data_IF_967137491296
#
_entry.id   IF_967137491296
#
_cell.length_a   1.000
_cell.length_b   1.000
_cell.length_c   1.000
_cell.angle_alpha   90.00
_cell.angle_beta   90.00
_cell.angle_gamma   90.00
#
_symmetry.space_group_name_H-M   'P 1'
#
loop_
_entity.id
_entity.type
_entity.pdbx_description
1 polymer ?
#
# COMPACT_ATOMS: atom_id res chain seq x y z
N UNK A 1 -15.01 3.58 -25.15
CA UNK A 1 -14.53 2.43 -24.44
C UNK A 1 -13.66 2.26 -23.24
N UNK A 2 -14.01 2.46 -22.11
CA UNK A 2 -13.02 2.56 -21.10
C UNK A 2 -11.71 1.43 -21.27
N UNK A 3 -10.80 1.63 -21.52
CA UNK A 3 -9.67 0.42 -21.33
C UNK A 3 -9.22 0.72 -20.19
N UNK A 4 -9.29 -0.78 -19.23
CA UNK A 4 -8.60 -0.13 -17.96
C UNK A 4 -6.63 -0.03 -18.05
N UNK A 5 -6.16 0.20 -16.92
CA UNK A 5 -4.72 0.70 -16.94
C UNK A 5 -4.57 -1.09 -16.87
N UNK A 6 -3.10 -1.75 -16.92
CA UNK A 6 -2.62 -2.65 -17.38
C UNK A 6 -2.29 -3.30 -16.07
N UNK A 7 -2.52 -4.71 -15.56
CA UNK A 7 -2.84 -5.07 -14.10
C UNK A 7 -1.64 -5.07 -13.42
N UNK A 8 -1.98 -5.04 -12.02
CA UNK A 8 -0.83 -4.25 -11.39
C UNK A 8 -0.18 -2.91 -11.69
N UNK A 9 -0.52 -2.50 -12.44
CA UNK A 9 -0.30 -0.65 -13.11
C UNK A 9 -1.60 0.22 -11.73
N UNK A 10 -1.15 1.47 -10.65
CA UNK A 10 -1.68 1.50 -9.83
C UNK A 10 -1.41 3.61 -10.37
N UNK A 11 -2.41 4.18 -10.44
CA UNK A 11 -2.31 5.48 -10.82
C UNK A 11 -2.46 6.65 -9.65
N UNK A 12 -1.90 7.71 -9.02
CA UNK A 12 -2.19 9.39 -8.29
C UNK A 12 -1.71 10.28 -8.84
N UNK A 13 -2.86 11.39 -9.19
CA UNK A 13 -2.08 12.44 -9.39
C UNK A 13 -2.03 13.50 -8.14
N UNK A 14 -1.11 13.83 -8.26
CA UNK A 14 -0.78 14.71 -6.96
C UNK A 14 -0.89 16.53 -8.05
N UNK A 15 -1.80 16.91 -7.52
CA UNK A 15 -1.28 18.33 -8.26
C UNK A 15 -1.07 18.17 -10.15
N UNK A 16 -0.28 18.74 -10.48
CA UNK A 16 0.09 18.72 -11.82
C UNK A 16 1.12 17.05 -12.48
N UNK A 17 1.37 16.51 -10.99
CA UNK A 17 2.13 15.29 -11.72
C UNK A 17 1.40 14.11 -11.61
N UNK A 18 1.69 12.56 -12.20
CA UNK A 18 1.00 12.06 -12.49
C UNK A 18 1.86 10.67 -11.87
N UNK A 19 1.71 10.12 -11.03
CA UNK A 19 2.85 8.96 -10.32
C UNK A 19 2.10 7.73 -10.58
N UNK A 20 3.08 6.67 -11.19
CA UNK A 20 2.58 4.99 -11.16
C UNK A 20 3.38 4.41 -10.72
N UNK A 21 2.44 3.66 -9.77
CA UNK A 21 3.29 2.57 -8.88
C UNK A 21 2.93 1.00 -10.16
N UNK A 22 4.21 0.98 -10.20
CA UNK A 22 4.25 -0.82 -11.05
C UNK A 22 4.66 -2.02 -10.21
N UNK A 23 3.48 -2.45 -9.46
CA UNK A 23 3.50 -3.45 -8.68
C UNK A 23 4.37 -4.58 -8.85
N UNK A 24 4.53 -5.23 -10.36
CA UNK A 24 5.08 -6.27 -10.76
C UNK A 24 6.41 -5.82 -10.72
N UNK A 25 6.90 -4.65 -11.17
CA UNK A 25 8.56 -4.29 -11.65
C UNK A 25 8.79 -3.86 -10.68
N UNK A 26 8.29 -3.45 -9.45
CA UNK A 26 8.24 -3.17 -8.31
C UNK A 26 9.10 -1.55 -7.79
N UNK A 27 8.55 -0.93 -9.08
CA UNK A 27 8.76 0.48 -8.69
C UNK A 27 8.13 2.06 -9.32
N UNK A 28 8.43 2.92 -8.63
CA UNK A 28 7.67 3.98 -8.83
C UNK A 28 8.04 4.84 -10.21
N UNK A 29 7.45 5.88 -10.82
CA UNK A 29 7.81 6.56 -12.00
C UNK A 29 6.78 8.07 -12.36
N UNK A 30 7.18 8.68 -12.51
CA UNK A 30 6.31 10.12 -13.24
C UNK A 30 6.44 9.63 -14.05
N UNK A 31 5.18 10.21 -15.08
CA UNK A 31 5.03 10.52 -15.99
C UNK A 31 5.66 11.26 -16.91
N UNK A 32 6.55 11.26 -17.88
CA UNK A 32 7.18 12.60 -18.54
C UNK A 32 6.35 13.36 -19.20
N UNK A 33 6.37 14.47 -19.45
CA UNK A 33 6.02 15.88 -19.41
C UNK A 33 4.95 15.64 -21.13
N UNK A 34 5.76 15.17 -21.85
CA UNK A 34 5.05 14.79 -23.05
C UNK A 34 3.71 13.85 -23.52
N UNK A 35 3.33 12.88 -22.36
CA UNK A 35 2.58 11.73 -22.06
C UNK A 35 1.30 12.66 -21.36
N UNK A 36 1.95 13.62 -20.57
CA UNK A 36 0.58 14.01 -19.72
C UNK A 36 -0.20 14.75 -20.70
N UNK A 37 -0.51 15.13 -21.58
CA UNK A 37 -2.00 15.92 -22.20
C UNK A 37 -2.52 14.44 -22.77
N UNK A 38 -1.54 13.94 -23.46
CA UNK A 38 -2.56 12.30 -23.89
C UNK A 38 -2.99 11.54 -23.08
N UNK A 39 -2.51 11.17 -21.27
CA UNK A 39 -3.00 11.04 -20.63
C UNK A 39 -4.62 11.66 -20.00
N UNK A 40 -4.23 12.97 -19.53
CA UNK A 40 -5.60 13.55 -19.61
C UNK A 40 -6.38 13.34 -20.04
N UNK A 41 -6.54 13.58 -21.22
CA UNK A 41 -7.47 12.63 -22.74
C UNK A 41 -8.04 11.93 -22.36
N UNK A 42 -6.47 10.90 -22.08
CA UNK A 42 -7.01 9.21 -21.53
C UNK A 42 -8.45 9.43 -20.43
N UNK A 43 -7.94 9.83 -19.40
CA UNK A 43 -8.71 10.45 -18.12
C UNK A 43 -10.46 10.88 -18.45
N UNK A 44 -10.32 11.43 -19.65
CA UNK A 44 -11.49 12.18 -19.71
C UNK A 44 -12.31 11.85 -21.23
N UNK A 45 -11.87 10.35 -21.45
CA UNK A 45 -12.47 9.54 -22.44
C UNK A 45 -12.52 10.31 -23.75
N UNK A 46 -11.62 11.20 -23.76
CA UNK A 46 -11.10 11.78 -25.19
C UNK A 46 -10.20 11.50 -25.71
N UNK A 47 -9.05 10.49 -25.63
CA UNK A 47 -7.98 9.97 -26.29
C UNK A 47 -8.26 9.54 -27.48
N UNK A 48 -7.61 9.65 -28.35
CA UNK A 48 -7.54 9.39 -29.92
C UNK A 48 -6.89 7.90 -30.43
N UNK A 49 -7.14 7.32 -31.32
CA UNK A 49 -6.77 6.02 -31.20
C UNK A 49 -5.23 5.84 -31.59
N UNK A 50 -4.31 7.27 -31.87
CA UNK A 50 -2.85 7.49 -32.05
C UNK A 50 -3.00 7.60 -30.12
N UNK A 51 -3.60 8.46 -29.59
CA UNK A 51 -3.26 8.11 -27.78
C UNK A 51 -3.57 6.89 -27.20
N UNK A 52 -4.41 5.98 -27.73
CA UNK A 52 -4.32 4.69 -27.22
C UNK A 52 -3.11 3.89 -27.39
N UNK A 53 -2.68 4.09 -29.37
CA UNK A 53 -1.56 3.24 -29.37
C UNK A 53 -0.42 3.68 -28.61
N UNK A 54 -0.07 5.10 -28.49
CA UNK A 54 1.06 5.32 -27.66
C UNK A 54 0.91 4.79 -26.22
N UNK A 55 -0.17 5.14 -25.69
CA UNK A 55 -0.28 4.30 -24.30
C UNK A 55 0.07 2.84 -24.28
N UNK A 56 -0.27 1.99 -24.96
CA UNK A 56 -0.24 0.79 -25.35
C UNK A 56 1.45 0.46 -25.89
N UNK A 57 1.92 1.53 -26.39
CA UNK A 57 3.60 1.08 -26.68
C UNK A 57 4.10 1.09 -25.26
N UNK A 58 3.62 2.52 -24.24
CA UNK A 58 4.74 2.41 -23.07
C UNK A 58 3.98 1.66 -22.15
N UNK A 59 3.16 0.26 -22.67
CA UNK A 59 2.93 0.05 -21.37
C UNK A 59 2.11 0.48 -20.49
N UNK A 60 1.38 1.13 -20.74
CA UNK A 60 0.19 1.82 -19.49
C UNK A 60 -1.25 1.02 -19.36
N UNK A 61 -1.68 1.05 -20.18
CA UNK A 61 -3.23 0.16 -20.76
C UNK A 61 -3.24 -0.95 -21.20
N UNK A 62 -4.07 -2.23 -20.91
CA UNK A 62 -4.11 -3.50 -21.16
C UNK A 62 -4.22 -3.43 -22.03
N UNK A 63 -3.44 -4.50 -22.96
CA UNK A 63 -3.86 -4.98 -24.73
C UNK A 63 -5.13 -5.18 -24.81
N UNK A 64 -5.87 -5.93 -23.99
CA UNK A 64 -7.49 -6.31 -24.39
C UNK A 64 -8.57 -5.76 -22.74
N UNK A 65 -9.63 -6.52 -23.10
CA UNK A 65 -10.58 -6.38 -22.49
C UNK A 65 -10.55 -7.35 -20.82
N UNK A 66 -9.57 -6.56 -19.71
CA UNK A 66 -9.06 -7.57 -18.71
C UNK A 66 -10.51 -7.14 -17.63
N UNK A 67 -10.87 -7.92 -18.02
CA UNK A 67 -12.11 -8.43 -16.30
C UNK A 67 -11.23 -8.94 -15.01
N UNK A 68 -10.35 -7.74 -14.61
CA UNK A 68 -9.65 -7.80 -13.68
C UNK A 68 -10.04 -6.91 -12.06
N UNK A 69 -11.57 -7.19 -11.65
CA UNK A 69 -12.09 -6.48 -11.12
C UNK A 69 -11.62 -6.21 -9.74
N UNK A 70 -10.17 -5.47 -9.06
CA UNK A 70 -9.57 -5.13 -7.74
C UNK A 70 -10.67 -3.75 -7.85
N UNK A 71 -11.28 -4.29 -7.03
CA UNK A 71 -12.41 -3.32 -5.89
C UNK A 71 -11.57 -1.92 -5.48
N UNK A 72 -10.78 -1.12 -6.17
CA UNK A 72 -10.31 0.25 -6.06
C UNK A 72 -11.19 1.06 -5.20
N UNK A 73 -11.89 0.69 -4.19
CA UNK A 73 -12.35 1.64 -3.12
C UNK A 73 -11.48 2.60 -2.83
N UNK A 74 -10.93 3.47 -2.53
CA UNK A 74 -10.10 3.81 -1.72
C UNK A 74 -10.14 3.79 -0.34
N UNK A 75 -8.89 4.00 0.52
CA UNK A 75 -8.85 3.16 2.07
C UNK A 75 -9.51 4.64 2.21
N UNK A 76 -10.67 4.23 3.26
CA UNK A 76 -10.91 5.26 4.17
C UNK A 76 -9.71 6.46 4.88
N UNK A 77 -10.36 7.81 4.23
CA UNK A 77 -9.54 8.86 4.96
C UNK A 77 -9.20 8.51 6.60
N UNK A 78 -7.99 8.31 6.81
CA UNK A 78 -7.35 7.72 8.58
C UNK A 78 -8.08 9.54 9.29
N UNK A 79 -8.50 9.09 10.20
CA UNK A 79 -9.57 10.07 11.38
C UNK A 79 -8.21 9.85 12.97
N UNK A 80 -7.66 9.13 12.96
CA UNK A 80 -7.30 8.73 14.16
C UNK A 80 -5.87 7.87 13.96
N UNK A 81 -4.59 7.88 14.69
CA UNK A 81 -3.56 6.91 14.63
C UNK A 81 -3.72 5.89 16.23
N UNK A 82 -3.62 4.94 16.33
CA UNK A 82 -3.43 4.17 17.73
C UNK A 82 -1.62 4.03 17.94
N UNK A 83 -0.71 4.78 16.57
CA UNK A 83 0.48 4.62 17.09
C UNK A 83 0.85 5.57 17.99
N UNK A 84 -0.10 6.70 18.43
CA UNK A 84 -0.13 8.22 18.87
C UNK A 84 -0.34 7.85 20.24
N UNK A 85 -1.23 6.47 20.73
CA UNK A 85 -1.83 6.34 22.22
C UNK A 85 -0.64 6.07 22.57
N UNK A 86 -0.39 6.61 24.14
CA UNK A 86 0.57 5.88 25.18
C UNK A 86 0.35 4.74 25.84
N UNK A 87 0.90 3.34 25.88
CA UNK A 87 0.55 2.37 25.83
C UNK A 87 1.88 1.84 27.12
N UNK A 88 1.11 1.19 28.37
CA UNK A 88 2.03 0.60 29.47
C UNK A 88 2.79 -0.80 29.04
N UNK A 89 4.00 -1.00 28.91
CA UNK A 89 5.18 -2.23 29.07
C UNK A 89 4.61 -3.30 27.99
N UNK A 90 5.81 -3.53 26.90
CA UNK A 90 5.58 -5.04 26.37
C UNK A 90 6.44 -5.66 27.09
N UNK A 91 5.65 -7.10 26.79
CA UNK A 91 6.01 -8.31 27.74
C UNK A 91 7.07 -8.51 26.27
N UNK A 92 8.54 -9.32 26.49
CA UNK A 92 10.16 -9.73 25.98
C UNK A 92 9.21 -10.29 25.03
N UNK A 93 8.92 -11.77 25.01
CA UNK A 93 7.97 -12.03 24.80
C UNK A 93 7.15 -12.19 23.08
N UNK A 94 6.51 -11.29 23.85
CA UNK A 94 5.84 -10.39 22.38
C UNK A 94 6.68 -9.07 21.55
N UNK A 95 8.10 -9.04 21.78
CA UNK A 95 9.27 -8.37 21.54
C UNK A 95 9.80 -8.94 20.07
N UNK A 96 10.28 -10.33 20.52
CA UNK A 96 10.92 -11.19 20.44
C UNK A 96 10.27 -12.32 18.99
N UNK A 97 8.70 -12.00 19.38
CA UNK A 97 8.28 -12.85 18.09
C UNK A 97 7.97 -11.87 16.82
N UNK A 98 7.52 -9.98 17.34
CA UNK A 98 8.07 -9.26 16.64
C UNK A 98 8.87 -9.09 15.92
N UNK A 99 10.43 -9.36 16.07
CA UNK A 99 11.66 -9.32 15.45
C UNK A 99 11.76 -10.42 14.51
N UNK A 100 11.29 -11.38 15.29
CA UNK A 100 11.41 -12.47 14.03
C UNK A 100 10.21 -12.73 13.22
N UNK A 101 8.97 -11.95 13.64
CA UNK A 101 8.01 -12.08 12.01
C UNK A 101 8.43 -10.79 11.02
N UNK A 102 9.25 -9.99 11.80
CA UNK A 102 10.17 -9.21 10.54
C UNK A 102 11.15 -9.52 9.63
N UNK A 103 11.50 -10.67 10.40
CA UNK A 103 13.05 -11.20 10.05
C UNK A 103 12.86 -12.33 8.94
N UNK A 104 11.22 -12.38 8.98
CA UNK A 104 10.40 -13.53 7.78
C UNK A 104 10.32 -12.64 6.69
N UNK A 105 9.53 -11.40 7.00
CA UNK A 105 8.84 -10.65 6.04
C UNK A 105 9.70 -10.25 5.19
N UNK A 106 11.57 -9.63 5.58
CA UNK A 106 12.02 -9.49 4.98
C UNK A 106 12.58 -10.36 3.99
N UNK A 107 13.13 -11.55 4.78
CA UNK A 107 13.10 -13.07 4.19
C UNK A 107 12.16 -13.53 2.62
N UNK A 108 10.89 -13.46 2.95
CA UNK A 108 10.04 -13.44 2.08
C UNK A 108 10.25 -12.55 1.13
N UNK A 109 10.42 -11.18 1.51
CA UNK A 109 10.40 -10.12 0.15
C UNK A 109 11.44 -10.05 -0.73
N UNK A 110 12.68 -10.44 0.27
CA UNK A 110 13.54 -10.86 -0.91
C UNK A 110 13.90 -11.76 -1.63
N UNK A 111 12.81 -12.76 -1.21
CA UNK A 111 12.80 -14.20 -2.15
C UNK A 111 11.61 -14.59 -3.00
N UNK A 112 10.73 -14.06 -2.73
CA UNK A 112 9.51 -14.07 -3.71
C UNK A 112 9.09 -12.32 -4.40
N UNK A 113 9.49 -11.04 -3.90
CA UNK A 113 8.90 -9.94 -4.29
C UNK A 113 7.83 -9.57 -3.70
N UNK A 114 7.53 -7.61 -3.66
CA UNK A 114 6.34 -7.71 -3.12
C UNK A 114 5.10 -8.17 -3.83
N UNK A 115 5.31 -8.02 -4.95
CA UNK A 115 4.03 -8.80 -5.85
C UNK A 115 3.31 -9.98 -5.28
N UNK A 116 4.29 -10.81 -5.12
CA UNK A 116 3.74 -12.49 -4.45
C UNK A 116 3.19 -12.13 -3.01
N UNK A 117 3.86 -11.21 -2.91
CA UNK A 117 3.28 -10.75 -1.38
C UNK A 117 1.93 -10.42 -0.93
N UNK A 118 2.00 -9.02 -2.04
CA UNK A 118 0.31 -8.47 -2.37
C UNK A 118 -1.02 -9.74 -2.40
N UNK A 119 -0.51 -10.88 -3.61
CA UNK A 119 -1.21 -11.30 -4.05
C UNK A 119 -1.79 -12.02 -2.79
N UNK A 120 -0.88 -12.38 -2.09
CA UNK A 120 -0.76 -13.59 -0.53
C UNK A 120 -1.80 -12.93 0.22
N UNK A 121 -1.65 -11.65 0.45
CA UNK A 121 -2.37 -10.70 1.57
C UNK A 121 -3.73 -10.42 0.82
N UNK A 122 -3.90 -10.39 -0.43
CA UNK A 122 -5.02 -10.36 -1.12
C UNK A 122 -6.08 -11.51 -0.61
N UNK A 123 -5.63 -12.64 -1.05
CA UNK A 123 -6.29 -13.66 -0.73
C UNK A 123 -6.79 -14.01 0.52
N UNK A 124 -5.41 -13.68 1.70
CA UNK A 124 -5.48 -13.84 3.18
C UNK A 124 -6.73 -12.48 3.91
N UNK A 125 -6.57 -11.55 3.04
CA UNK A 125 -8.24 -10.50 3.67
C UNK A 125 -9.32 -10.83 3.32
N UNK A 126 -10.02 -11.79 2.77
CA UNK A 126 -11.38 -11.52 2.60
C UNK A 126 -11.97 -12.72 3.20
N UNK A 127 -11.06 -12.95 4.92
CA UNK A 127 -11.55 -13.78 5.61
C UNK A 127 -12.04 -13.00 6.92
N UNK A 128 -12.28 -11.61 6.61
CA UNK A 128 -12.99 -10.86 8.01
C UNK A 128 -13.34 -9.66 7.42
N UNK A 129 -14.27 -9.08 8.48
CA UNK A 129 -15.14 -7.89 7.53
C UNK A 129 -14.64 -6.53 8.88
N UNK A 130 -14.24 -6.80 10.23
CA UNK A 130 -14.09 -5.87 10.88
C UNK A 130 -12.76 -6.61 11.71
N UNK A 131 -12.12 -5.38 12.26
CA UNK A 131 -10.85 -5.39 13.20
C UNK A 131 -11.50 -5.03 14.84
N UNK A 132 -11.54 -5.78 15.72
CA UNK A 132 -11.55 -5.48 17.38
C UNK A 132 -10.36 -5.09 17.74
N UNK A 133 -11.11 -3.71 18.06
CA UNK A 133 -9.79 -2.34 18.92
C UNK A 133 -9.01 -2.74 20.06
N UNK A 134 -9.00 -3.87 20.56
CA UNK A 134 -8.13 -4.35 21.12
C UNK A 134 -6.96 -5.29 21.21
N UNK A 135 -7.33 -5.93 19.95
CA UNK A 135 -6.71 -6.72 18.80
C UNK A 135 -5.47 -5.84 17.86
N UNK A 136 -5.84 -4.32 17.71
CA UNK A 136 -5.37 -3.31 16.77
C UNK A 136 -4.25 -2.77 18.33
N UNK A 137 -4.84 -2.44 18.91
CA UNK A 137 -3.94 -2.05 19.95
C UNK A 137 -2.67 -3.18 20.60
N UNK A 138 -3.18 -4.18 20.30
CA UNK A 138 -2.37 -5.48 21.32
C UNK A 138 -1.04 -5.55 20.06
N UNK A 139 -1.38 -5.35 18.87
CA UNK A 139 -0.38 -5.20 17.95
C UNK A 139 0.17 -4.30 17.56
N UNK A 140 -0.50 -3.01 17.32
CA UNK A 140 -0.12 -1.74 17.55
C UNK A 140 0.96 -1.40 18.86
N UNK A 141 1.18 -2.19 20.00
CA UNK A 141 2.27 -2.09 20.81
C UNK A 141 3.19 -2.88 20.99
N UNK A 142 2.80 -4.23 20.46
CA UNK A 142 3.86 -4.99 20.13
C UNK A 142 4.72 -4.58 18.88
N UNK A 143 4.53 -4.14 18.17
CA UNK A 143 5.47 -3.24 17.07
C UNK A 143 6.38 -2.24 17.25
N UNK A 144 5.35 -1.46 17.87
CA UNK A 144 6.09 0.21 18.59
C UNK A 144 7.70 -0.47 19.34
N UNK A 145 7.47 -1.28 20.16
CA UNK A 145 8.28 -1.90 20.89
C UNK A 145 10.02 -2.16 20.25
N UNK A 146 9.16 -2.73 18.64
CA UNK A 146 10.97 -3.12 18.33
C UNK A 146 11.51 -1.88 16.94
N UNK A 147 11.13 -0.89 17.60
CA UNK A 147 11.49 0.26 16.36
C UNK A 147 13.24 0.41 16.26
N UNK A 148 13.75 -0.02 17.28
CA UNK A 148 15.05 0.14 17.10
C UNK A 148 15.90 -0.82 16.23
N UNK A 149 16.30 -0.41 15.56
CA UNK A 149 17.79 -0.45 14.52
C UNK A 149 17.68 -1.45 12.75
N UNK A 150 17.07 -0.20 11.66
CA UNK A 150 17.41 -0.52 10.32
C UNK A 150 16.79 0.69 9.43
N UNK A 151 17.72 0.84 8.55
CA UNK A 151 17.23 1.92 7.85
C UNK A 151 15.68 2.11 6.93
N UNK A 152 15.06 2.94 7.25
CA UNK A 152 13.47 3.49 7.19
C UNK A 152 12.72 2.63 5.97
N UNK A 153 13.08 3.11 4.36
CA UNK A 153 12.37 2.54 3.66
C UNK A 153 12.27 0.95 3.91
N UNK A 154 12.88 -0.09 3.65
CA UNK A 154 12.98 -1.40 3.88
C UNK A 154 11.60 -1.57 5.02
N UNK A 155 12.19 -1.35 6.38
CA UNK A 155 11.36 -1.16 7.27
C UNK A 155 9.68 -1.38 7.21
N UNK A 156 9.47 0.09 6.74
CA UNK A 156 7.76 0.26 6.56
C UNK A 156 6.96 -0.42 5.96
N UNK A 157 7.65 -1.42 5.02
CA UNK A 157 6.92 -2.40 4.11
C UNK A 157 6.99 -3.78 4.58
N UNK A 158 8.09 -4.04 5.67
CA UNK A 158 8.31 -5.11 6.28
C UNK A 158 7.38 -5.47 7.37
N UNK A 159 7.69 -4.38 8.06
CA UNK A 159 6.52 -4.15 9.13
C UNK A 159 5.49 -4.04 8.69
N UNK A 160 4.86 -3.35 8.20
CA UNK A 160 3.29 -3.85 7.70
C UNK A 160 2.72 -4.85 6.82
N UNK A 161 3.77 -5.42 6.33
CA UNK A 161 3.30 -6.36 5.84
C UNK A 161 3.45 -7.53 7.60
N UNK A 162 4.08 -7.87 8.17
CA UNK A 162 4.14 -8.50 9.71
C UNK A 162 2.71 -8.35 10.25
N UNK A 163 2.94 -6.65 10.18
CA UNK A 163 1.57 -6.15 11.49
C UNK A 163 0.22 -7.22 10.76
N UNK A 164 -0.05 -6.75 9.33
CA UNK A 164 -1.12 -7.30 8.29
C UNK A 164 -1.20 -8.45 8.62
N UNK A 165 -0.47 -9.71 8.30
CA UNK A 165 -0.36 -10.76 8.53
C UNK A 165 -0.55 -11.48 9.98
N UNK A 166 -0.17 -10.65 11.07
CA UNK A 166 -0.40 -10.90 12.26
C UNK A 166 -2.01 -10.33 12.99
N UNK A 167 -2.96 -9.43 12.23
CA UNK A 167 -3.66 -8.86 12.55
C UNK A 167 -4.68 -10.05 11.66
N UNK A 168 -4.61 -10.31 10.36
CA UNK A 168 -5.17 -11.30 9.64
C UNK A 168 -5.24 -12.85 10.30
N UNK A 169 -3.96 -13.34 10.77
CA UNK A 169 -4.32 -14.39 11.81
C UNK A 169 -5.01 -14.37 13.20
N UNK A 170 -5.39 -13.05 13.81
CA UNK A 170 -6.47 -12.62 15.08
C UNK A 170 -7.48 -12.48 14.47
N UNK A 171 -8.18 -12.53 13.29
CA UNK A 171 -9.30 -12.14 12.94
C UNK A 171 -9.49 -10.91 12.70
N UNK A 172 -8.66 -9.96 12.69
CA UNK A 172 -8.80 -8.97 12.77
C UNK A 172 -8.45 -8.07 10.73
N UNK A 173 -9.53 -7.59 10.23
CA UNK A 173 -9.33 -6.46 9.21
C UNK A 173 -8.27 -6.12 8.71
N UNK A 174 -7.48 -5.68 8.28
CA UNK A 174 -6.79 -4.30 7.80
C UNK A 174 -6.40 -4.27 6.35
N UNK A 175 -6.09 -3.00 6.09
CA UNK A 175 -5.37 -2.91 4.89
C UNK A 175 -3.52 -2.32 4.74
N UNK A 176 -3.19 -2.82 4.02
CA UNK A 176 -1.67 -2.45 3.95
C UNK A 176 -2.05 -1.75 2.43
N UNK A 177 -1.55 0.03 2.99
CA UNK A 177 -1.92 1.07 2.34
C UNK A 177 -0.35 1.51 1.74
N UNK A 178 -0.39 1.62 0.57
CA UNK A 178 0.76 2.49 -0.27
C UNK A 178 0.57 3.65 -0.23
N UNK A 179 0.95 4.97 -0.25
CA UNK A 179 1.00 6.31 -0.40
C UNK A 179 2.29 7.09 -0.89
N UNK A 180 1.53 7.78 -1.74
CA UNK A 180 2.95 9.02 -2.16
C UNK A 180 2.64 10.78 -1.76
N UNK A 181 3.31 11.19 -2.15
CA UNK A 181 3.93 12.84 -1.67
C UNK A 181 4.55 13.28 -2.61
N UNK A 182 5.06 14.72 -2.40
CA UNK A 182 5.49 15.91 -2.82
C UNK A 182 6.40 16.37 -2.58
N UNK A 183 7.88 16.72 -2.41
CA UNK A 183 8.50 16.02 -3.86
C UNK A 183 8.81 14.32 -3.27
N UNK A 184 8.78 13.59 -4.06
CA UNK A 184 8.81 12.03 -4.33
C UNK A 184 9.37 11.32 -3.26
N UNK A 185 8.06 10.81 -2.39
CA UNK A 185 8.41 10.43 -1.00
C UNK A 185 7.34 9.22 -1.06
N UNK A 186 7.73 7.45 -1.19
CA UNK A 186 6.72 6.69 -1.31
C UNK A 186 6.87 6.09 0.33
N UNK A 187 5.53 5.56 1.05
CA UNK A 187 5.35 5.22 2.50
C UNK A 187 4.16 4.41 2.03
N UNK A 188 4.76 3.16 3.27
CA UNK A 188 3.55 2.49 3.58
C UNK A 188 3.04 1.99 4.68
N UNK A 189 1.73 1.70 5.50
CA UNK A 189 1.37 2.08 6.68
C UNK A 189 0.20 0.82 6.42
N UNK A 190 -0.49 0.47 7.84
CA UNK A 190 -1.11 -0.49 8.18
C UNK A 190 -2.81 0.30 8.98
N UNK A 191 -3.34 0.10 8.36
CA UNK A 191 -4.60 1.07 8.24
C UNK A 191 -5.98 0.40 8.93
N UNK A 192 -6.64 0.02 10.17
CA UNK A 192 -8.05 -0.87 9.99
C UNK A 192 -9.16 -0.03 10.23
N UNK A 193 -9.30 0.51 9.57
CA UNK A 193 -11.09 1.35 9.42
C UNK A 193 -10.43 2.66 9.01
N UNK A 194 -10.83 3.49 10.14
CA UNK A 194 -9.93 5.15 9.68
C UNK A 194 -8.95 5.23 10.92
N UNK A 195 -7.86 4.01 11.48
CA UNK A 195 -7.35 3.88 12.42
C UNK A 195 -5.82 3.84 11.79
N UNK A 196 -4.51 4.08 11.90
CA UNK A 196 -3.38 3.93 11.48
C UNK A 196 -2.65 3.21 12.51
N UNK A 197 -2.36 2.27 12.60
CA UNK A 197 -1.43 1.07 13.38
C UNK A 197 0.13 1.95 13.54
N UNK A 198 1.00 1.81 12.37
CA UNK A 198 2.28 2.00 12.12
C UNK A 198 2.95 2.77 11.98
N UNK A 199 2.09 4.24 12.24
CA UNK A 199 2.76 5.49 11.76
C UNK A 199 1.43 6.95 12.35
N UNK A 200 2.49 7.34 13.04
CA UNK A 200 1.54 8.96 13.58
C UNK A 200 0.69 9.68 12.39
N UNK A 201 -0.69 9.85 12.95
CA UNK A 201 -1.29 10.73 11.87
C UNK A 201 -0.88 12.02 11.35
N UNK A 202 -0.12 12.87 11.62
CA UNK A 202 0.51 13.98 11.08
C UNK A 202 1.59 13.39 9.72
N UNK A 203 2.33 12.02 10.22
CA UNK A 203 2.63 11.84 8.99
C UNK A 203 1.93 11.43 7.90
N UNK A 204 1.17 10.64 8.10
CA UNK A 204 0.57 10.43 6.83
C UNK A 204 -0.65 10.97 6.29
N UNK A 205 -1.15 11.55 7.16
CA UNK A 205 -1.96 12.52 6.27
C UNK A 205 -1.36 13.82 5.18
N UNK A 206 0.19 13.71 4.90
CA UNK A 206 0.84 14.17 4.42
C UNK A 206 1.21 12.80 2.84
N UNK A 207 0.82 11.69 2.91
CA UNK A 207 0.57 10.91 1.56
C UNK A 207 -1.00 10.83 1.13
N UNK A 208 -0.85 10.78 -0.43
CA UNK A 208 -1.89 10.08 -0.65
C UNK A 208 -1.79 8.83 -1.39
N UNK A 209 -2.98 7.96 -0.58
CA UNK A 209 -3.43 6.59 -1.03
C UNK A 209 -3.07 5.88 -2.25
N UNK A 210 -2.33 5.00 -3.14
CA UNK A 210 -2.17 4.91 -4.64
C UNK A 210 -2.61 3.63 -4.84
N UNK A 211 -2.38 2.46 -3.67
CA UNK A 211 -2.70 1.31 -3.83
C UNK A 211 -2.75 0.72 -2.69
N UNK A 212 -3.55 -0.21 -2.17
CA UNK A 212 -4.17 -1.06 -0.89
C UNK A 212 -4.66 -2.10 -1.42
N UNK A 213 -4.36 -2.82 -0.10
CA UNK A 213 -4.01 -4.46 -0.03
C UNK A 213 -4.87 -4.66 1.24
#
# INVERSE_FOLDING_TARGET
>A
MFIPLRPGLYHRQLGADHIFFDLPADRYFLLPPKYVRTWERYLTDKASHSDLSRLRDWNLIARGNVEGRSTDLPPRTPTSSLFDTSFAGVSFASAAWTIWVQRRARGDLRRRGIYRIVQQLERDGLASLSCDDGVASDVTVAFRAGRRYVSAADQCLVRGIAMKRMLARRGCSALLVFGVTMPFSAHCWVQAGESVLTDPLDVICRYQPIFSV
#
